data_IF_456631739084
#
_entry.id   IF_456631739084
#
_cell.length_a   1.000
_cell.length_b   1.000
_cell.length_c   1.000
_cell.angle_alpha   90.00
_cell.angle_beta   90.00
_cell.angle_gamma   90.00
#
_symmetry.space_group_name_H-M   'P 1'
#
loop_
_entity.id
_entity.type
_entity.pdbx_description
1 polymer ?
#
# COMPACT_ATOMS: atom_id res chain seq x y z
N UNK A 1 30.67 17.23 22.72
CA UNK A 1 29.53 17.15 22.04
C UNK A 1 28.89 15.60 22.21
N UNK A 2 27.72 14.93 22.42
CA UNK A 2 27.32 13.52 22.42
C UNK A 2 26.55 14.51 21.78
N UNK A 3 26.35 13.98 19.97
CA UNK A 3 25.17 13.68 19.08
C UNK A 3 24.45 12.37 19.66
N UNK A 4 23.38 12.83 19.92
CA UNK A 4 22.38 12.00 20.16
C UNK A 4 21.62 12.20 18.43
N UNK A 5 22.53 11.27 17.83
CA UNK A 5 21.90 10.98 16.01
C UNK A 5 22.06 9.82 16.17
N UNK A 6 20.86 9.49 14.87
CA UNK A 6 20.30 8.16 14.69
C UNK A 6 20.53 8.49 12.96
N UNK A 7 21.53 6.79 12.43
CA UNK A 7 21.79 7.10 11.61
C UNK A 7 21.18 5.86 10.36
N UNK A 8 20.17 6.11 9.84
CA UNK A 8 19.39 5.10 9.09
C UNK A 8 19.84 4.91 7.74
N UNK A 9 20.74 4.18 7.10
CA UNK A 9 21.06 3.64 5.99
C UNK A 9 19.86 2.80 5.52
N UNK A 10 19.80 2.76 3.99
CA UNK A 10 18.70 2.00 2.59
C UNK A 10 17.37 2.36 3.64
N UNK A 11 16.89 3.80 3.86
CA UNK A 11 15.76 4.13 4.11
C UNK A 11 15.13 4.86 3.19
N UNK A 12 15.25 5.69 2.23
CA UNK A 12 14.48 5.81 1.30
C UNK A 12 14.36 5.21 0.09
N UNK A 13 14.31 4.02 0.05
CA UNK A 13 13.82 2.99 -1.28
C UNK A 13 12.85 2.98 -1.98
N UNK A 14 12.74 3.66 -3.38
CA UNK A 14 11.48 3.19 -3.97
C UNK A 14 10.29 1.85 -4.20
N UNK A 15 11.33 1.14 -3.63
CA UNK A 15 9.97 -0.47 -3.47
C UNK A 15 9.44 -0.23 -1.74
N UNK A 16 9.61 0.61 -0.98
CA UNK A 16 9.02 0.76 -0.15
C UNK A 16 7.60 0.53 0.04
N UNK A 17 7.07 0.03 0.68
CA UNK A 17 5.36 -0.24 0.52
C UNK A 17 4.96 1.18 0.88
N UNK A 18 3.60 1.99 1.02
CA UNK A 18 3.09 2.83 1.19
C UNK A 18 2.75 3.28 2.68
N UNK A 19 2.74 2.00 3.31
CA UNK A 19 2.81 1.81 4.95
C UNK A 19 4.07 1.81 5.59
N UNK A 20 5.19 1.19 4.98
CA UNK A 20 6.55 1.32 5.60
C UNK A 20 6.57 2.70 5.01
N UNK A 21 6.70 2.68 3.98
CA UNK A 21 7.46 4.74 3.52
C UNK A 21 6.86 5.31 4.83
N UNK A 22 5.66 5.64 5.15
CA UNK A 22 4.49 6.29 5.94
C UNK A 22 5.47 6.16 7.26
N UNK A 23 5.40 5.29 7.98
CA UNK A 23 5.88 4.18 9.16
C UNK A 23 7.32 5.27 9.36
N UNK A 24 8.26 5.36 8.30
CA UNK A 24 9.36 5.37 8.06
C UNK A 24 9.97 7.40 8.19
N UNK A 25 8.81 7.73 7.08
CA UNK A 25 8.86 9.41 7.82
C UNK A 25 8.46 10.21 8.66
N UNK A 26 7.23 9.28 9.50
CA UNK A 26 6.84 9.59 10.61
C UNK A 26 8.20 9.78 11.75
N UNK A 27 8.91 8.09 11.68
CA UNK A 27 10.04 8.61 12.80
C UNK A 27 10.77 9.25 12.88
N UNK A 28 11.51 9.60 11.10
CA UNK A 28 12.31 10.55 10.96
C UNK A 28 11.84 12.11 11.78
N UNK A 29 10.80 12.52 11.58
CA UNK A 29 10.12 13.41 11.71
C UNK A 29 10.29 13.58 13.62
N UNK A 30 9.39 12.31 13.71
CA UNK A 30 9.52 12.10 15.38
C UNK A 30 10.77 12.39 15.99
N UNK A 31 12.20 11.98 15.61
CA UNK A 31 13.39 12.43 15.83
C UNK A 31 13.91 13.62 15.85
N UNK A 32 13.23 14.83 14.89
CA UNK A 32 13.63 15.81 14.00
C UNK A 32 12.96 17.01 15.43
N UNK A 33 11.25 16.27 15.61
CA UNK A 33 11.02 17.10 16.82
C UNK A 33 11.41 17.29 18.07
N UNK A 34 12.20 16.19 18.27
CA UNK A 34 13.71 15.91 19.90
C UNK A 34 14.56 16.42 19.78
N UNK A 35 14.95 17.19 18.73
CA UNK A 35 16.11 17.99 17.95
C UNK A 35 17.21 16.93 17.73
N UNK A 36 17.14 15.85 17.26
CA UNK A 36 17.95 14.97 17.10
C UNK A 36 18.64 15.16 15.76
N UNK A 37 19.85 15.25 15.13
CA UNK A 37 20.34 15.20 14.31
C UNK A 37 20.18 14.20 13.21
N UNK A 38 19.70 14.31 12.06
CA UNK A 38 19.47 12.96 11.68
C UNK A 38 20.34 13.16 9.83
N UNK A 39 20.73 12.22 9.45
CA UNK A 39 21.78 12.40 8.10
C UNK A 39 20.38 11.44 7.18
N UNK A 40 19.51 11.86 6.64
CA UNK A 40 18.61 10.75 5.57
C UNK A 40 19.45 10.30 3.88
N UNK A 41 19.67 9.35 3.81
CA UNK A 41 20.56 8.73 2.93
C UNK A 41 19.79 7.93 1.97
N UNK A 42 19.71 8.66 0.88
CA UNK A 42 18.91 8.84 -0.56
C UNK A 42 20.00 7.30 -0.96
N UNK A 43 19.46 5.75 -0.85
CA UNK A 43 19.43 4.87 -1.99
C UNK A 43 18.94 4.61 -3.40
N UNK A 44 19.85 5.29 -4.39
CA UNK A 44 19.40 5.00 -5.49
C UNK A 44 19.12 3.47 -5.70
N UNK A 45 18.50 2.99 -6.76
CA UNK A 45 18.22 1.57 -7.43
C UNK A 45 19.46 1.10 -8.21
N UNK A 46 19.59 0.42 -8.43
CA UNK A 46 20.68 -0.58 -9.00
C UNK A 46 20.96 0.53 -10.33
N UNK A 47 22.54 1.32 -10.33
CA UNK A 47 22.90 1.52 -11.64
C UNK A 47 24.34 0.76 -11.56
N UNK A 48 25.19 0.48 -12.52
CA UNK A 48 26.33 -0.34 -13.09
C UNK A 48 27.58 0.00 -12.83
N UNK A 49 27.87 1.84 -12.62
CA UNK A 49 28.66 2.54 -12.41
C UNK A 49 28.77 3.46 -10.97
N UNK A 50 27.42 3.86 -10.46
CA UNK A 50 26.99 4.51 -9.40
C UNK A 50 26.51 3.99 -8.24
N UNK A 51 25.87 3.07 -8.17
CA UNK A 51 25.01 2.58 -7.24
C UNK A 51 24.87 1.12 -7.82
N UNK A 52 25.71 -0.05 -7.77
CA UNK A 52 25.90 -1.09 -7.87
C UNK A 52 24.98 -2.26 -6.60
N UNK A 53 24.89 -1.02 -5.57
CA UNK A 53 23.67 -1.88 -4.57
C UNK A 53 22.33 -1.14 -4.99
N UNK A 54 21.52 -1.51 -4.80
CA UNK A 54 20.38 -1.33 -5.03
C UNK A 54 19.14 -2.52 -5.61
N UNK A 55 18.07 -2.16 -5.69
CA UNK A 55 17.36 -3.19 -6.05
C UNK A 55 17.00 -2.58 -7.71
N UNK A 56 17.03 -4.02 -8.74
CA UNK A 56 17.03 -3.28 -9.78
C UNK A 56 15.57 -3.18 -10.49
N UNK A 57 14.79 -1.98 -10.59
CA UNK A 57 13.70 -1.67 -10.92
C UNK A 57 13.09 -1.66 -12.23
N UNK A 58 12.77 -2.18 -13.13
CA UNK A 58 12.07 -2.23 -14.41
C UNK A 58 11.38 -0.79 -14.51
N UNK A 59 12.33 -0.03 -15.71
CA UNK A 59 11.00 1.26 -15.92
C UNK A 59 11.26 2.35 -14.77
N UNK A 60 12.28 2.25 -14.60
CA UNK A 60 12.75 3.12 -12.95
C UNK A 60 13.87 4.29 -13.72
N UNK A 61 13.75 5.03 -14.18
CA UNK A 61 15.16 5.84 -14.77
C UNK A 61 15.64 6.45 -13.56
N UNK A 62 17.21 6.90 -13.65
CA UNK A 62 18.25 7.57 -12.26
C UNK A 62 17.52 8.87 -12.34
N UNK A 63 17.09 9.46 -13.22
CA UNK A 63 16.66 10.96 -12.29
C UNK A 63 15.09 10.96 -11.80
N UNK A 64 14.08 9.87 -12.62
CA UNK A 64 13.20 9.28 -11.54
C UNK A 64 13.41 9.44 -10.52
N UNK A 65 14.17 8.28 -9.58
CA UNK A 65 14.79 8.01 -8.36
C UNK A 65 15.32 9.50 -8.07
N UNK A 66 16.22 10.43 -8.06
CA UNK A 66 17.06 11.07 -7.63
C UNK A 66 15.71 12.02 -7.15
N UNK A 67 14.57 12.12 -7.85
CA UNK A 67 13.58 13.49 -7.87
C UNK A 67 12.83 12.54 -6.64
N UNK A 68 12.58 11.50 -6.74
CA UNK A 68 12.00 10.67 -5.83
C UNK A 68 12.69 10.65 -4.60
N UNK A 69 14.14 10.39 -4.54
CA UNK A 69 15.10 10.56 -3.07
C UNK A 69 14.92 11.69 -2.74
N UNK A 70 14.97 12.93 -3.27
CA UNK A 70 14.68 14.24 -2.61
C UNK A 70 13.37 14.57 -2.49
N UNK A 71 12.16 13.97 -2.92
CA UNK A 71 11.04 14.64 -2.05
C UNK A 71 10.84 13.79 -1.26
N UNK A 72 10.87 12.14 -0.98
CA UNK A 72 10.72 12.08 0.09
C UNK A 72 11.49 12.12 1.20
N UNK A 73 12.90 12.90 0.97
CA UNK A 73 13.86 13.84 2.05
C UNK A 73 12.96 14.91 2.62
N UNK A 74 12.21 15.64 1.66
CA UNK A 74 11.41 16.67 1.83
C UNK A 74 10.52 16.44 2.33
N UNK A 75 9.78 15.04 2.11
CA UNK A 75 8.48 15.40 2.86
C UNK A 75 9.07 14.67 5.02
N UNK A 76 10.16 14.41 5.04
CA UNK A 76 10.46 14.42 6.40
C UNK A 76 11.44 15.98 6.84
N UNK A 77 11.63 16.49 6.34
CA UNK A 77 12.49 17.52 6.61
C UNK A 77 12.05 18.53 7.75
N UNK A 78 12.97 18.46 8.42
CA UNK A 78 12.56 19.41 9.72
C UNK A 78 14.08 20.14 9.67
N UNK A 79 14.12 21.10 10.89
CA UNK A 79 15.57 21.54 11.48
C UNK A 79 16.45 20.99 11.88
N UNK A 80 16.83 19.77 12.10
CA UNK A 80 17.79 18.81 12.64
C UNK A 80 18.19 17.35 11.49
N UNK A 81 17.02 17.71 10.20
CA UNK A 81 17.38 16.56 8.83
C UNK A 81 18.27 17.23 7.99
N UNK A 82 19.08 16.62 7.89
CA UNK A 82 20.08 16.46 6.38
C UNK A 82 19.65 15.27 5.43
N UNK A 83 20.10 16.22 3.78
CA UNK A 83 19.87 15.17 2.93
C UNK A 83 21.33 14.79 2.60
N UNK A 84 21.25 13.67 2.58
CA UNK A 84 22.86 12.59 2.20
C UNK A 84 22.54 11.96 0.87
N UNK A 85 23.60 11.63 0.22
CA UNK A 85 23.66 11.15 -0.72
C UNK A 85 24.89 10.40 -1.08
N UNK A 86 25.26 9.57 -1.62
CA UNK A 86 26.48 8.80 -1.72
C UNK A 86 26.30 7.40 -1.53
N UNK A 87 26.73 6.42 -2.43
CA UNK A 87 26.88 4.69 -2.19
C UNK A 87 27.47 4.33 -0.97
N UNK A 88 27.21 3.46 -0.21
CA UNK A 88 27.83 3.07 1.49
C UNK A 88 29.39 2.62 0.50
N UNK A 89 30.39 3.25 1.12
CA UNK A 89 30.75 3.69 2.28
C UNK A 89 30.94 4.80 1.82
N UNK A 90 30.06 5.95 1.22
CA UNK A 90 30.02 7.52 0.59
C UNK A 90 30.90 7.44 -0.43
N UNK A 91 30.99 6.59 -1.76
CA UNK A 91 31.54 6.58 -2.76
C UNK A 91 30.99 7.23 -3.86
N UNK A 92 31.11 7.66 -4.74
CA UNK A 92 30.82 8.80 -5.98
C UNK A 92 29.80 9.90 -5.67
N UNK A 93 30.01 10.25 -4.59
CA UNK A 93 28.71 11.29 -3.88
C UNK A 93 28.96 12.67 -4.65
N UNK A 94 29.88 13.03 -5.37
CA UNK A 94 30.06 14.06 -6.16
C UNK A 94 29.34 13.21 -7.98
N UNK A 95 29.30 12.36 -7.77
CA UNK A 95 28.57 11.28 -9.19
C UNK A 95 27.15 11.85 -8.88
N UNK A 96 26.95 11.33 -7.63
CA UNK A 96 25.02 11.47 -7.19
C UNK A 96 24.63 12.59 -7.32
N UNK A 97 25.32 13.44 -6.86
CA UNK A 97 25.04 15.30 -6.83
C UNK A 97 23.94 15.27 -8.39
N UNK A 98 22.80 15.90 -7.76
CA UNK A 98 22.18 16.28 -9.25
C UNK A 98 22.08 17.94 -8.94
N UNK A 99 21.87 18.56 -10.12
CA UNK A 99 21.28 20.41 -9.76
C UNK A 99 20.09 20.30 -9.13
N UNK A 100 19.08 19.76 -8.92
CA UNK A 100 17.81 19.56 -8.33
C UNK A 100 17.84 20.31 -6.89
N UNK A 101 18.65 18.99 -6.30
CA UNK A 101 19.25 19.26 -4.89
C UNK A 101 19.56 21.11 -4.23
N UNK A 102 19.84 22.19 -5.33
CA UNK A 102 20.31 23.21 -5.34
C UNK A 102 19.79 24.00 -5.86
N UNK A 103 17.99 23.66 -5.77
CA UNK A 103 16.54 24.40 -6.19
C UNK A 103 16.38 24.88 -4.12
N UNK A 104 16.25 26.32 -4.28
CA UNK A 104 15.69 26.70 -2.74
C UNK A 104 13.97 26.37 -2.79
N UNK A 105 13.68 25.64 -2.37
CA UNK A 105 11.67 24.96 -2.07
C UNK A 105 11.00 25.97 -0.80
N UNK A 106 12.17 26.49 -0.41
CA UNK A 106 12.08 27.26 0.48
C UNK A 106 11.85 26.17 2.04
N UNK A 107 11.16 26.92 3.35
CA UNK A 107 10.89 25.78 4.22
C UNK A 107 9.49 25.27 4.45
N UNK A 108 9.38 24.35 5.46
CA UNK A 108 7.90 23.90 5.15
C UNK A 108 6.98 24.67 5.98
N UNK A 109 6.04 24.78 5.28
CA UNK A 109 5.03 25.47 5.79
C UNK A 109 3.51 24.92 6.48
N UNK A 110 3.56 23.27 6.41
CA UNK A 110 2.57 22.13 7.34
C UNK A 110 3.45 21.01 7.22
N UNK A 111 2.69 20.32 7.80
CA UNK A 111 2.75 18.64 8.22
C UNK A 111 2.72 18.49 6.76
N UNK A 112 3.30 17.14 5.86
CA UNK A 112 2.87 16.67 5.02
C UNK A 112 1.49 15.84 5.09
N UNK A 113 0.44 15.50 4.12
CA UNK A 113 -0.81 15.28 4.20
C UNK A 113 -1.54 14.18 2.88
N UNK A 114 -2.27 13.29 2.93
CA UNK A 114 -2.63 12.82 2.16
C UNK A 114 -3.70 13.76 1.40
N UNK A 115 -3.30 14.01 -0.08
CA UNK A 115 -3.94 14.65 -0.97
C UNK A 115 -4.41 13.84 -2.06
N UNK A 116 -4.61 12.77 -2.54
CA UNK A 116 -5.09 11.95 -3.03
C UNK A 116 -5.14 10.31 -2.73
N UNK A 117 -6.63 10.01 -2.13
CA UNK A 117 -6.58 8.30 -2.33
C UNK A 117 -7.20 8.27 -2.99
N UNK A 118 -6.94 6.95 -4.14
CA UNK A 118 -8.14 6.31 -5.24
C UNK A 118 -8.03 5.11 -5.30
N UNK A 119 -8.73 4.02 -5.39
CA UNK A 119 -8.98 2.33 -5.61
C UNK A 119 -8.76 2.62 -7.13
N UNK A 120 -7.95 2.02 -7.64
CA UNK A 120 -7.84 1.64 -8.92
C UNK A 120 -7.96 -0.24 -9.20
N UNK A 121 -8.77 -0.16 -10.16
CA UNK A 121 -8.60 -1.95 -10.50
C UNK A 121 -7.66 -1.67 -11.68
N UNK A 122 -6.98 -2.57 -12.48
CA UNK A 122 -6.11 -2.96 -13.70
C UNK A 122 -7.47 -3.50 -14.70
N UNK A 123 -8.55 -3.68 -14.10
CA UNK A 123 -9.56 -4.11 -15.34
C UNK A 123 -10.53 -3.26 -14.73
N UNK A 124 -10.99 -2.18 -15.54
CA UNK A 124 -12.49 -1.24 -15.25
C UNK A 124 -13.58 -1.88 -14.98
N UNK A 125 -14.65 -1.44 -14.44
CA UNK A 125 -16.02 -1.99 -14.35
C UNK A 125 -16.14 -3.58 -13.75
N UNK A 126 -14.56 -4.05 -13.21
CA UNK A 126 -14.79 -5.35 -12.78
C UNK A 126 -15.82 -5.84 -11.53
N UNK A 127 -16.86 -6.79 -11.94
CA UNK A 127 -17.74 -7.08 -11.17
C UNK A 127 -17.40 -8.26 -10.61
N UNK A 128 -18.19 -8.69 -9.00
CA UNK A 128 -17.63 -9.57 -7.99
C UNK A 128 -17.84 -11.12 -8.72
N UNK A 129 -17.05 -12.14 -8.82
CA UNK A 129 -17.22 -13.35 -9.14
C UNK A 129 -17.87 -14.23 -8.10
N UNK A 130 -18.06 -13.45 -6.62
CA UNK A 130 -18.77 -14.04 -5.95
C UNK A 130 -20.39 -13.98 -5.72
N UNK A 131 -20.96 -14.99 -5.50
CA UNK A 131 -22.22 -14.75 -5.64
C UNK A 131 -22.65 -14.53 -3.63
N UNK A 132 -23.18 -13.44 -3.56
CA UNK A 132 -23.85 -13.59 -2.18
C UNK A 132 -22.54 -13.23 -1.06
N UNK A 133 -21.90 -12.30 -1.54
CA UNK A 133 -20.55 -11.61 -0.45
C UNK A 133 -21.34 -10.66 0.74
N UNK A 134 -22.11 -10.04 -0.25
CA UNK A 134 -22.54 -8.94 0.97
C UNK A 134 -23.67 -9.99 2.18
N UNK A 135 -23.83 -10.99 2.03
CA UNK A 135 -24.51 -11.99 2.73
C UNK A 135 -26.36 -11.62 2.85
N UNK A 136 -26.68 -10.78 2.09
CA UNK A 136 -28.10 -10.28 2.06
C UNK A 136 -28.73 -11.41 1.97
N UNK A 137 -28.77 -12.45 1.24
CA UNK A 137 -29.78 -13.97 0.91
C UNK A 137 -29.07 -14.96 1.75
N UNK A 138 -30.30 -15.15 2.65
CA UNK A 138 -30.01 -16.77 3.39
C UNK A 138 -31.02 -17.87 2.24
N UNK A 139 -30.25 -18.78 2.99
CA UNK A 139 -31.20 -20.30 2.75
C UNK A 139 -32.48 -20.88 3.70
N UNK A 140 -33.00 -21.69 3.30
CA UNK A 140 -34.41 -22.64 3.94
C UNK A 140 -33.68 -22.33 5.57
N UNK A 141 -32.80 -22.52 5.69
CA UNK A 141 -32.22 -22.59 7.47
C UNK A 141 -31.26 -21.40 7.98
N UNK A 142 -32.00 -20.17 7.51
CA UNK A 142 -31.23 -18.96 7.40
C UNK A 142 -29.93 -18.45 7.78
N UNK A 143 -28.79 -19.68 7.02
CA UNK A 143 -27.44 -19.70 6.57
C UNK A 143 -27.71 -18.50 5.62
N UNK A 144 -26.18 -17.91 5.32
CA UNK A 144 -25.48 -17.76 3.86
C UNK A 144 -25.42 -18.62 2.72
N UNK A 145 -27.51 -18.12 1.84
CA UNK A 145 -27.32 -18.36 0.52
C UNK A 145 -25.86 -18.79 -0.07
N UNK A 146 -25.81 -19.84 -1.28
CA UNK A 146 -24.58 -19.93 -2.39
C UNK A 146 -23.29 -20.18 -1.62
N UNK A 147 -23.24 -20.31 -0.22
CA UNK A 147 -21.80 -20.77 0.41
C UNK A 147 -22.15 -22.28 0.61
N UNK A 148 -20.60 -23.14 0.74
CA UNK A 148 -20.26 -24.47 1.74
C UNK A 148 -20.15 -23.61 3.11
N UNK A 149 -20.93 -23.87 3.82
CA UNK A 149 -20.85 -23.82 5.23
C UNK A 149 -20.58 -24.67 5.91
N UNK A 150 -19.41 -24.19 7.44
CA UNK A 150 -19.16 -25.45 8.16
C UNK A 150 -19.18 -24.53 10.02
N UNK A 151 -20.52 -25.30 10.32
CA UNK A 151 -20.29 -24.44 11.74
C UNK A 151 -19.41 -24.34 12.82
N UNK A 152 -18.90 -23.38 13.65
CA UNK A 152 -19.93 -22.06 13.83
C UNK A 152 -20.38 -21.44 13.09
N UNK A 153 -21.33 -20.74 12.07
CA UNK A 153 -21.90 -19.51 11.71
C UNK A 153 -22.84 -19.30 11.29
N UNK A 154 -23.05 -18.07 11.56
CA UNK A 154 -24.84 -17.54 11.45
C UNK A 154 -24.76 -16.07 10.82
N UNK A 155 -25.81 -15.28 10.48
CA UNK A 155 -26.37 -14.36 9.80
C UNK A 155 -26.28 -13.63 11.21
N UNK A 156 -25.87 -12.59 10.90
CA UNK A 156 -26.22 -11.59 12.09
C UNK A 156 -26.38 -10.30 11.52
N UNK A 157 -27.81 -9.66 11.74
CA UNK A 157 -28.73 -8.96 11.65
C UNK A 157 -28.23 -7.81 12.46
N UNK A 158 -27.69 -8.06 13.36
CA UNK A 158 -27.07 -6.54 14.66
C UNK A 158 -26.09 -6.23 14.28
N UNK A 159 -24.88 -6.46 13.46
CA UNK A 159 -23.88 -6.07 13.06
C UNK A 159 -23.49 -6.26 11.40
N UNK A 160 -23.62 -4.88 10.33
CA UNK A 160 -23.04 -5.77 9.58
C UNK A 160 -22.40 -4.34 9.29
N UNK A 161 -21.47 -4.41 7.90
CA UNK A 161 -20.73 -3.08 7.16
C UNK A 161 -21.73 -2.40 6.53
N UNK A 162 -22.57 -3.25 5.08
CA UNK A 162 -23.12 -3.06 4.29
C UNK A 162 -24.68 -3.62 4.77
N UNK A 163 -25.60 -3.01 3.92
CA UNK A 163 -27.09 -3.76 3.84
C UNK A 163 -27.80 -4.51 5.16
N UNK A 164 -28.30 -5.29 5.62
CA UNK A 164 -29.02 -5.65 7.14
C UNK A 164 -28.13 -6.78 7.37
N UNK A 165 -27.58 -8.03 7.01
CA UNK A 165 -26.63 -9.15 7.47
C UNK A 165 -25.34 -8.96 7.14
N UNK A 166 -24.69 -9.77 8.23
CA UNK A 166 -23.04 -10.46 7.73
C UNK A 166 -22.67 -11.28 8.51
N UNK A 167 -21.87 -12.15 8.13
CA UNK A 167 -21.45 -13.56 8.48
C UNK A 167 -20.53 -13.70 9.38
N UNK A 168 -20.94 -14.47 10.71
CA UNK A 168 -20.67 -14.16 11.73
C UNK A 168 -19.98 -15.68 12.50
N UNK A 169 -18.74 -15.99 12.81
CA UNK A 169 -18.34 -16.81 13.43
C UNK A 169 -17.91 -17.00 15.02
N UNK A 170 -18.39 -17.52 15.94
CA UNK A 170 -17.65 -17.31 16.86
C UNK A 170 -17.09 -18.40 17.55
N UNK A 171 -15.61 -18.66 17.54
CA UNK A 171 -15.06 -20.00 18.34
C UNK A 171 -14.83 -20.05 19.64
N UNK A 172 -15.16 -21.04 20.17
CA UNK A 172 -14.47 -21.46 21.13
C UNK A 172 -13.17 -21.86 21.58
N UNK A 173 -12.58 -22.24 20.61
CA UNK A 173 -11.28 -23.54 20.97
C UNK A 173 -10.33 -23.63 19.63
N UNK A 174 -9.96 -23.01 20.48
CA UNK A 174 -8.06 -23.44 19.47
C UNK A 174 -8.18 -24.31 18.13
N UNK A 175 -8.65 -25.50 18.16
CA UNK A 175 -8.45 -26.56 17.34
C UNK A 175 -9.75 -26.64 16.37
N UNK A 176 -10.56 -25.61 16.20
CA UNK A 176 -11.54 -25.26 15.54
C UNK A 176 -11.09 -24.88 14.37
N UNK A 177 -11.35 -26.15 12.80
CA UNK A 177 -11.09 -25.29 11.16
C UNK A 177 -12.44 -25.48 10.39
N UNK A 178 -12.96 -24.97 10.49
CA UNK A 178 -14.15 -24.72 10.22
C UNK A 178 -14.24 -23.74 8.47
N UNK A 179 -13.97 -24.23 7.82
CA UNK A 179 -13.94 -23.76 6.30
C UNK A 179 -15.27 -23.58 5.95
N UNK A 180 -15.65 -22.07 5.90
CA UNK A 180 -16.61 -21.76 4.72
C UNK A 180 -16.19 -20.99 3.09
N UNK A 181 -16.67 -21.69 2.50
CA UNK A 181 -16.36 -21.81 1.34
C UNK A 181 -17.55 -21.29 -0.22
N UNK A 182 -16.82 -20.82 -1.14
CA UNK A 182 -17.22 -20.71 -2.78
C UNK A 182 -16.49 -21.08 -3.51
N UNK A 183 -16.84 -21.93 -4.65
CA UNK A 183 -15.78 -22.70 -5.57
C UNK A 183 -16.32 -21.37 -6.64
N UNK A 184 -14.84 -21.16 -7.03
CA UNK A 184 -15.23 -20.30 -8.57
C UNK A 184 -14.21 -20.93 -9.64
N UNK A 185 -14.20 -20.30 -10.88
CA UNK A 185 -13.62 -20.87 -11.95
C UNK A 185 -12.99 -19.33 -12.45
N UNK A 186 -11.82 -19.19 -12.77
CA UNK A 186 -10.88 -18.18 -13.25
C UNK A 186 -10.05 -18.61 -14.11
N UNK A 187 -9.69 -17.11 -14.84
CA UNK A 187 -8.91 -17.00 -16.17
C UNK A 187 -7.37 -17.97 -15.51
N UNK A 188 -6.90 -18.43 -16.11
CA UNK A 188 -4.96 -18.64 -16.18
C UNK A 188 -4.62 -16.71 -16.46
N UNK A 189 -3.41 -17.25 -15.71
CA UNK A 189 -2.27 -15.99 -15.59
C UNK A 189 -2.96 -15.14 -15.54
N UNK A 190 -4.07 -14.35 -14.68
CA UNK A 190 -4.60 -13.22 -14.50
C UNK A 190 -4.92 -12.88 -13.30
N UNK A 191 -4.41 -11.55 -13.10
CA UNK A 191 -4.83 -11.07 -11.86
C UNK A 191 -6.06 -10.89 -11.05
N UNK A 192 -6.14 -11.21 -10.02
CA UNK A 192 -7.59 -11.24 -9.30
C UNK A 192 -7.29 -10.50 -7.67
N UNK A 193 -8.39 -9.55 -7.45
CA UNK A 193 -8.61 -8.98 -6.27
C UNK A 193 -9.67 -9.39 -5.52
N UNK A 194 -9.09 -10.40 -4.30
CA UNK A 194 -10.05 -10.52 -2.80
C UNK A 194 -10.28 -9.30 -1.98
N UNK A 195 -11.55 -8.41 -1.55
CA UNK A 195 -11.60 -7.74 -0.84
C UNK A 195 -12.76 -8.06 0.25
N UNK A 196 -12.60 -8.00 1.65
CA UNK A 196 -13.32 -8.22 2.85
C UNK A 196 -13.63 -6.78 3.54
N UNK A 197 -14.53 -6.64 4.12
CA UNK A 197 -15.17 -6.09 5.60
C UNK A 197 -14.64 -6.73 6.82
N UNK A 198 -13.86 -6.71 7.76
CA UNK A 198 -13.95 -7.94 9.15
C UNK A 198 -13.95 -6.82 10.21
N UNK A 199 -15.00 -7.16 11.02
CA UNK A 199 -14.85 -6.48 12.41
C UNK A 199 -14.56 -7.47 12.99
N UNK A 200 -13.73 -7.59 14.51
CA UNK A 200 -13.42 -8.84 15.50
C UNK A 200 -13.75 -8.41 16.89
N UNK A 201 -14.11 -9.46 17.57
CA UNK A 201 -14.35 -8.88 19.05
C UNK A 201 -13.65 -10.10 19.83
N UNK A 202 -12.38 -9.69 20.87
CA UNK A 202 -11.55 -10.54 21.30
C UNK A 202 -11.34 -11.77 20.95
N UNK A 203 -10.90 -11.70 19.00
CA UNK A 203 -10.17 -12.97 18.89
C UNK A 203 -8.81 -12.86 18.83
N UNK A 204 -8.87 -14.24 20.03
CA UNK A 204 -7.40 -14.47 20.39
C UNK A 204 -6.98 -15.75 20.29
N UNK A 205 -5.48 -15.84 19.60
CA UNK A 205 -4.50 -16.62 19.44
C UNK A 205 -4.44 -16.37 17.26
N UNK A 206 -3.47 -17.66 16.99
CA UNK A 206 -2.67 -17.00 15.63
C UNK A 206 -3.51 -18.64 14.63
N UNK A 207 -3.77 -18.35 13.85
CA UNK A 207 -4.19 -16.97 12.87
C UNK A 207 -5.14 -16.00 12.98
N UNK A 208 -6.01 -16.66 13.75
CA UNK A 208 -7.37 -15.78 13.77
C UNK A 208 -8.51 -15.72 12.87
N UNK A 209 -8.98 -14.44 12.70
CA UNK A 209 -9.96 -14.76 11.22
C UNK A 209 -9.13 -14.71 10.20
N UNK A 210 -9.52 -15.01 9.47
CA UNK A 210 -8.74 -15.36 7.36
C UNK A 210 -10.10 -15.10 6.84
N UNK A 211 -9.87 -14.85 5.43
CA UNK A 211 -10.61 -14.68 4.05
C UNK A 211 -8.95 -14.82 3.31
N UNK A 212 -9.53 -15.91 2.05
CA UNK A 212 -7.78 -16.19 1.53
C UNK A 212 -9.04 -17.19 0.11
N UNK A 213 -7.95 -16.97 -1.00
CA UNK A 213 -8.13 -17.89 -2.44
C UNK A 213 -7.36 -19.31 -1.83
N UNK A 214 -7.65 -20.67 -1.80
CA UNK A 214 -7.27 -21.91 -1.83
C UNK A 214 -7.71 -22.54 -2.94
N UNK A 215 -6.96 -23.57 -3.58
CA UNK A 215 -6.82 -24.61 -4.33
C UNK A 215 -6.44 -24.21 -5.80
N UNK A 216 -5.71 -22.92 -5.92
CA UNK A 216 -5.62 -22.38 -6.91
C UNK A 216 -4.04 -22.98 -7.45
N UNK A 217 -3.60 -23.70 -8.41
CA UNK A 217 -2.34 -24.64 -8.24
C UNK A 217 -1.99 -23.86 -9.27
N UNK A 218 -0.25 -23.51 -9.19
CA UNK A 218 0.76 -22.63 -9.64
C UNK A 218 0.48 -21.19 -9.45
N UNK A 219 -0.63 -20.65 -8.50
CA UNK A 219 -0.99 -19.24 -8.64
C UNK A 219 0.19 -18.89 -7.60
N UNK A 220 0.69 -17.21 -7.88
CA UNK A 220 1.35 -16.44 -7.33
C UNK A 220 0.45 -15.65 -6.03
N UNK A 221 0.49 -15.57 -4.84
CA UNK A 221 0.33 -14.88 -4.00
C UNK A 221 -1.02 -15.40 -3.61
N UNK A 222 -1.15 -16.21 -3.86
CA UNK A 222 -2.70 -17.30 -3.11
C UNK A 222 -2.35 -18.08 -1.89
N UNK A 223 -3.41 -18.22 -0.85
CA UNK A 223 -3.25 -19.01 0.26
C UNK A 223 -3.55 -17.42 1.53
N UNK A 224 -3.63 -18.05 2.96
CA UNK A 224 -4.18 -16.91 3.82
C UNK A 224 -2.84 -15.71 4.21
N UNK A 225 -3.49 -14.75 3.52
CA UNK A 225 -3.14 -13.36 3.60
C UNK A 225 -3.70 -12.52 4.50
N UNK A 226 -4.95 -12.52 4.73
CA UNK A 226 -5.79 -11.70 5.15
C UNK A 226 -6.14 -12.54 6.87
N UNK A 227 -5.33 -11.91 7.73
CA UNK A 227 -5.71 -12.91 8.80
C UNK A 227 -5.98 -11.15 10.09
N UNK A 228 -6.93 -11.60 11.14
CA UNK A 228 -6.62 -10.60 11.67
C UNK A 228 -7.30 -10.51 13.35
N UNK A 229 -6.49 -10.39 14.22
CA UNK A 229 -6.59 -10.96 15.34
C UNK A 229 -6.84 -9.39 16.42
N UNK A 230 -7.39 -10.01 17.85
CA UNK A 230 -7.79 -8.41 18.72
C UNK A 230 -9.22 -8.22 18.42
N UNK A 231 -9.40 -6.79 18.77
CA UNK A 231 -10.74 -5.98 18.57
C UNK A 231 -10.35 -5.32 17.68
N UNK A 232 -10.89 -5.33 16.11
CA UNK A 232 -10.88 -4.19 15.53
C UNK A 232 -12.69 -3.61 15.49
N UNK A 233 -12.93 -2.61 14.90
CA UNK A 233 -14.12 -2.15 14.03
C UNK A 233 -13.87 -2.48 12.70
N UNK A 234 -15.09 -2.49 11.84
CA UNK A 234 -15.06 -3.15 10.46
C UNK A 234 -14.02 -2.09 9.94
N UNK A 235 -13.20 -3.17 9.31
CA UNK A 235 -11.80 -2.40 8.71
C UNK A 235 -11.82 -3.41 7.12
N UNK A 236 -11.37 -2.92 5.77
CA UNK A 236 -11.52 -3.64 4.82
C UNK A 236 -10.22 -3.93 4.49
N UNK A 237 -10.11 -5.14 4.29
CA UNK A 237 -8.96 -5.76 4.07
C UNK A 237 -8.74 -6.00 2.34
N UNK A 238 -7.94 -6.49 1.64
CA UNK A 238 -7.23 -6.87 0.34
C UNK A 238 -6.29 -8.19 0.27
N UNK A 239 -6.46 -8.87 -0.60
CA UNK A 239 -5.26 -9.23 -1.18
C UNK A 239 -5.31 -9.64 -2.49
N UNK A 240 -4.50 -9.41 -3.44
CA UNK A 240 -4.46 -9.54 -4.69
C UNK A 240 -3.53 -11.00 -4.94
N UNK A 241 -3.40 -11.68 -6.17
CA UNK A 241 -3.28 -13.12 -6.80
C UNK A 241 -3.30 -13.15 -8.19
N UNK A 242 -2.30 -13.70 -8.87
CA UNK A 242 -2.09 -14.02 -9.96
C UNK A 242 -2.13 -15.08 -9.99
N UNK A 243 -3.24 -16.26 -11.07
CA UNK A 243 -3.83 -17.62 -11.28
C UNK A 243 -2.48 -18.17 -12.12
N UNK A 244 -2.14 -19.28 -11.87
CA UNK A 244 -1.46 -20.04 -12.60
C UNK A 244 -2.21 -20.96 -13.88
N UNK A 245 -1.26 -22.16 -14.44
CA UNK A 245 -2.21 -22.23 -15.91
C UNK A 245 -3.90 -23.18 -15.47
N UNK A 246 -4.28 -23.29 -14.11
CA UNK A 246 -5.08 -23.25 -13.64
C UNK A 246 -6.04 -22.50 -12.88
N UNK A 247 -7.49 -22.01 -13.10
CA UNK A 247 -8.19 -21.26 -12.67
C UNK A 247 -9.06 -22.16 -11.92
N UNK A 248 -8.93 -23.30 -11.32
CA UNK A 248 -10.42 -23.66 -10.75
C UNK A 248 -10.06 -23.89 -9.00
N UNK A 249 -10.59 -22.99 -8.23
CA UNK A 249 -9.64 -23.06 -6.88
C UNK A 249 -11.11 -23.02 -6.13
N UNK A 250 -11.40 -22.07 -4.76
CA UNK A 250 -12.11 -21.38 -3.95
C UNK A 250 -11.81 -20.15 -3.44
N UNK A 251 -12.66 -19.78 -2.58
CA UNK A 251 -12.26 -18.28 -1.38
C UNK A 251 -13.22 -18.96 -0.22
N UNK A 252 -12.09 -18.61 0.87
CA UNK A 252 -12.30 -19.55 2.03
C UNK A 252 -12.85 -17.85 2.70
N UNK A 253 -13.44 -18.59 4.18
CA UNK A 253 -13.56 -17.36 5.21
C UNK A 253 -13.60 -18.53 6.61
N UNK A 254 -13.19 -18.10 7.62
CA UNK A 254 -12.94 -19.05 8.72
C UNK A 254 -12.29 -18.09 10.06
N UNK A 255 -12.66 -18.63 11.20
CA UNK A 255 -11.31 -18.19 12.41
C UNK A 255 -10.96 -19.75 12.36
N UNK A 256 -9.62 -19.52 12.44
CA UNK A 256 -8.36 -20.71 12.77
C UNK A 256 -7.67 -20.30 13.71
N UNK A 257 -7.12 -21.29 15.03
CA UNK A 257 -6.05 -21.18 15.88
C UNK A 257 -6.47 -19.88 16.64
N UNK A 258 -7.54 -19.84 16.87
CA UNK A 258 -7.74 -18.54 17.40
C UNK A 258 -9.49 -18.58 18.59
N UNK A 259 -9.58 -18.41 19.56
CA UNK A 259 -11.07 -17.93 20.15
C UNK A 259 -11.20 -16.87 20.26
N UNK A 260 -12.89 -16.33 19.87
CA UNK A 260 -13.10 -15.07 19.76
C UNK A 260 -14.71 -14.93 18.72
N UNK A 261 -15.43 -13.55 18.74
CA UNK A 261 -15.76 -13.72 17.33
C UNK A 261 -15.40 -12.93 16.76
N UNK A 262 -15.75 -13.16 15.09
CA UNK A 262 -15.33 -11.99 13.52
C UNK A 262 -16.65 -12.43 13.02
N UNK A 263 -16.47 -10.99 12.19
CA UNK A 263 -18.01 -10.88 11.22
C UNK A 263 -17.34 -10.63 10.20
N UNK A 264 -17.62 -10.88 8.94
CA UNK A 264 -17.51 -11.12 7.59
C UNK A 264 -18.67 -10.55 6.70
N UNK A 265 -18.00 -9.37 5.99
CA UNK A 265 -19.14 -8.65 5.25
C UNK A 265 -18.41 -7.86 3.67
N UNK A 266 -18.96 -7.83 2.78
CA UNK A 266 -18.88 -7.54 1.53
C UNK A 266 -17.35 -8.51 1.07
N UNK A 267 -17.46 -9.36 1.15
CA UNK A 267 -16.70 -10.34 -0.11
C UNK A 267 -16.72 -10.04 -1.50
N UNK A 268 -15.72 -9.40 -2.11
CA UNK A 268 -15.98 -9.65 -3.20
C UNK A 268 -14.31 -10.27 -3.93
N UNK A 269 -14.46 -10.95 -4.87
CA UNK A 269 -13.20 -11.38 -5.63
C UNK A 269 -13.56 -10.60 -7.18
N UNK A 270 -12.84 -9.83 -7.74
CA UNK A 270 -12.79 -9.12 -8.56
C UNK A 270 -11.59 -9.48 -9.62
N UNK A 271 -11.60 -9.54 -10.89
CA UNK A 271 -10.95 -9.47 -12.04
C UNK A 271 -9.85 -8.37 -12.21
N UNK A 272 -8.33 -8.09 -12.26
CA UNK A 272 -7.55 -7.10 -12.04
C UNK A 272 -7.08 -6.95 -10.61
N UNK A 273 -5.55 -6.61 -10.63
CA UNK A 273 -5.17 -5.91 -9.54
C UNK A 273 -6.30 -4.65 -8.93
N UNK A 274 -6.81 -5.00 -7.53
CA UNK A 274 -7.00 -3.58 -7.31
C UNK A 274 -6.38 -2.62 -6.55
N UNK A 275 -5.48 -1.66 -6.15
CA UNK A 275 -4.61 -1.08 -5.34
C UNK A 275 -5.29 0.21 -5.19
N UNK A 276 -4.21 0.73 -4.28
CA UNK A 276 -5.17 2.01 -3.56
C UNK A 276 -4.07 3.26 -3.94
N UNK A 277 -4.05 3.88 -5.27
CA UNK A 277 -3.28 5.10 -5.20
C UNK A 277 -3.60 5.69 -4.53
N UNK A 278 -2.07 6.32 -3.71
CA UNK A 278 -1.85 7.43 -2.53
C UNK A 278 -0.68 8.52 -3.32
N UNK A 279 -1.54 9.67 -3.10
CA UNK A 279 -0.57 10.59 -3.15
C UNK A 279 -0.15 11.53 -2.10
N UNK A 280 0.86 11.53 -1.29
CA UNK A 280 0.86 12.88 0.02
C UNK A 280 1.65 13.74 -0.85
N UNK A 281 1.18 15.39 -0.35
CA UNK A 281 1.94 16.39 -0.67
C UNK A 281 2.28 16.87 0.82
N UNK A 282 3.17 17.76 0.29
CA UNK A 282 3.31 19.11 1.44
C UNK A 282 3.80 20.13 0.87
N UNK A 283 3.45 21.41 1.80
CA UNK A 283 3.68 22.80 1.31
C UNK A 283 4.95 23.19 1.79
N UNK A 284 5.41 23.83 0.82
CA UNK A 284 6.97 24.89 1.28
C UNK A 284 6.62 25.98 1.11
N UNK A 285 7.45 27.24 1.23
CA UNK A 285 6.86 28.56 1.01
C UNK A 285 7.06 29.01 0.04
N UNK A 286 8.43 28.30 -1.32
CA UNK A 286 8.92 28.32 -2.39
C UNK A 286 7.95 27.22 -3.61
N UNK A 287 7.33 26.34 -2.68
CA UNK A 287 7.43 24.69 -3.67
C UNK A 287 5.76 24.36 -3.31
N UNK A 288 5.77 23.25 -3.92
CA UNK A 288 4.86 21.86 -3.16
C UNK A 288 5.59 20.82 -3.93
N UNK A 289 5.66 19.66 -2.61
CA UNK A 289 6.18 18.34 -2.70
C UNK A 289 5.01 17.20 -2.81
N UNK A 290 5.09 16.76 -3.89
CA UNK A 290 4.03 15.78 -3.91
C UNK A 290 5.14 14.27 -4.51
N UNK A 291 4.49 13.07 -3.52
CA UNK A 291 5.44 11.88 -3.71
C UNK A 291 4.01 10.80 -3.48
N UNK A 292 4.46 9.98 -4.49
CA UNK A 292 3.18 8.64 -4.47
C UNK A 292 4.19 7.24 -4.52
N UNK A 293 4.04 6.65 -2.99
CA UNK A 293 5.11 5.34 -2.98
C UNK A 293 4.91 4.40 -3.83
N UNK A 294 5.68 3.27 -3.59
CA UNK A 294 5.30 2.48 -4.18
C UNK A 294 3.80 1.65 -3.70
N UNK A 295 2.61 0.92 -4.10
CA UNK A 295 1.59 0.60 -3.54
C UNK A 295 1.29 -1.02 -4.56
N UNK A 296 2.52 -1.65 -4.63
CA UNK A 296 2.45 -3.05 -5.38
C UNK A 296 2.52 -2.69 -7.08
N UNK A 297 2.41 -3.90 -7.29
CA UNK A 297 2.60 -3.97 -9.42
C UNK A 297 4.05 -3.36 -10.18
N UNK A 298 3.59 -2.96 -11.04
CA UNK A 298 4.94 -2.12 -11.60
C UNK A 298 5.14 -0.51 -11.65
N UNK A 299 5.69 -0.39 -12.50
CA UNK A 299 6.73 1.01 -12.28
C UNK A 299 6.18 1.54 -13.56
N UNK A 300 5.43 1.02 -14.31
CA UNK A 300 5.14 1.83 -15.55
C UNK A 300 4.28 2.60 -15.88
N UNK A 301 4.00 3.04 -16.79
CA UNK A 301 2.53 4.00 -17.06
C UNK A 301 1.28 3.40 -16.95
N UNK A 302 1.08 2.05 -16.77
CA UNK A 302 -0.73 1.52 -16.34
C UNK A 302 -0.54 2.43 -14.78
N UNK A 303 0.33 2.10 -14.11
CA UNK A 303 0.19 2.45 -12.20
C UNK A 303 0.13 4.07 -12.48
N UNK A 304 0.32 5.12 -13.92
CA UNK A 304 0.08 6.54 -13.69
C UNK A 304 -1.33 7.23 -13.06
N UNK A 305 -1.18 8.30 -12.06
CA UNK A 305 -2.20 8.75 -11.32
C UNK A 305 -2.08 10.63 -11.33
N UNK A 306 -2.94 10.88 -11.72
CA UNK A 306 -3.25 12.30 -12.20
C UNK A 306 -3.58 13.00 -11.38
N UNK A 307 -2.85 14.04 -10.39
CA UNK A 307 -2.90 14.74 -9.55
C UNK A 307 -3.57 16.42 -9.81
N UNK A 308 -4.79 16.99 -9.41
CA UNK A 308 -4.92 18.15 -10.30
C UNK A 308 -4.31 19.13 -8.69
N UNK A 309 -3.60 20.00 -9.60
CA UNK A 309 -2.70 21.08 -8.81
C UNK A 309 -3.52 22.72 -8.09
N UNK A 310 -3.23 22.99 -7.14
CA UNK A 310 -4.19 24.01 -6.67
C UNK A 310 -3.73 25.36 -7.24
N UNK A 311 -2.92 25.39 -8.20
CA UNK A 311 -2.22 26.42 -8.98
C UNK A 311 -1.05 26.01 -10.21
N UNK A 312 -0.88 26.71 -11.06
CA UNK A 312 -0.28 26.25 -12.47
C UNK A 312 1.10 26.20 -11.70
N UNK A 313 2.12 25.17 -11.48
CA UNK A 313 3.21 24.91 -11.43
C UNK A 313 4.51 24.31 -12.34
N UNK A 314 5.19 24.58 -12.34
CA UNK A 314 6.70 23.83 -13.00
C UNK A 314 6.78 22.75 -12.60
N UNK A 315 7.11 21.51 -12.98
CA UNK A 315 7.87 20.80 -12.46
C UNK A 315 9.72 20.82 -12.48
N UNK A 316 10.74 20.91 -11.10
CA UNK A 316 11.82 20.36 -11.33
C UNK A 316 12.43 19.37 -11.69
N UNK A 317 13.36 19.68 -12.61
CA UNK A 317 13.82 18.05 -12.99
C UNK A 317 14.85 17.80 -12.43
N UNK A 318 15.89 16.60 -12.65
CA UNK A 318 17.27 15.96 -11.77
C UNK A 318 18.08 16.76 -12.18
N UNK A 319 18.45 17.70 -13.43
CA UNK A 319 19.31 18.62 -14.00
C UNK A 319 18.78 19.90 -13.58
N UNK A 320 18.16 20.23 -12.71
CA UNK A 320 18.20 21.75 -11.85
C UNK A 320 16.92 22.39 -12.91
N UNK A 321 16.72 22.02 -14.24
CA UNK A 321 15.98 22.82 -15.07
C UNK A 321 13.85 22.79 -14.78
N UNK A 322 13.32 23.60 -15.12
CA UNK A 322 11.72 23.74 -14.88
C UNK A 322 11.14 23.95 -16.11
N UNK A 323 9.96 22.56 -16.28
CA UNK A 323 9.20 22.66 -16.87
C UNK A 323 8.33 23.72 -17.22
N UNK A 324 6.99 23.71 -18.44
CA UNK A 324 6.31 24.19 -18.37
C UNK A 324 5.12 24.39 -17.33
N UNK A 325 4.31 25.26 -17.17
CA UNK A 325 3.58 25.55 -16.50
C UNK A 325 2.19 24.42 -16.27
N UNK A 326 1.83 23.51 -15.57
CA UNK A 326 0.77 22.50 -15.80
C UNK A 326 0.04 22.74 -14.41
N UNK A 327 -1.25 22.67 -14.55
CA UNK A 327 -2.42 22.58 -13.60
C UNK A 327 -2.94 20.83 -13.26
N UNK A 328 -2.23 20.12 -13.74
CA UNK A 328 -2.14 18.76 -13.30
C UNK A 328 -1.01 18.34 -13.67
N UNK A 329 -0.24 16.68 -12.53
CA UNK A 329 0.75 16.33 -12.83
C UNK A 329 0.77 15.27 -12.21
N UNK A 330 0.67 13.83 -13.89
CA UNK A 330 1.02 12.30 -13.33
C UNK A 330 1.87 12.05 -12.88
N UNK A 331 1.85 10.84 -11.62
CA UNK A 331 2.63 10.33 -11.02
C UNK A 331 2.72 8.56 -10.87
N UNK A 332 3.78 8.35 -11.61
CA UNK A 332 3.50 6.38 -10.95
C UNK A 332 3.75 6.01 -10.00
N UNK A 333 3.79 4.74 -9.91
CA UNK A 333 4.29 4.06 -8.00
C UNK A 333 5.89 4.19 -8.51
N UNK A 334 5.87 5.20 -7.09
CA UNK A 334 7.60 5.56 -6.72
C UNK A 334 8.19 6.68 -7.61
N UNK A 335 7.00 7.59 -8.13
CA UNK A 335 7.00 8.66 -8.80
C UNK A 335 7.11 9.91 -8.20
N UNK A 336 7.78 11.27 -7.84
CA UNK A 336 7.52 12.34 -7.40
C UNK A 336 7.45 13.47 -7.81
N UNK A 337 7.07 14.77 -7.45
CA UNK A 337 6.99 16.15 -8.21
C UNK A 337 7.34 16.89 -7.28
N UNK A 338 8.47 17.51 -7.88
CA UNK A 338 8.78 19.18 -6.53
C UNK A 338 8.57 20.29 -7.67
N UNK A 339 7.32 20.76 -7.08
CA UNK A 339 6.15 22.30 -8.18
C UNK A 339 7.05 23.09 -7.64
N UNK A 340 7.64 23.97 -8.42
CA UNK A 340 7.78 25.65 -8.31
C UNK A 340 7.09 26.54 -8.76
N UNK A 341 6.21 27.34 -8.58
CA UNK A 341 5.49 28.67 -8.85
C UNK A 341 5.47 28.84 -10.08
#
# INVERSE_FOLDING_TARGET
MVIDGFQAENWQRITNQVDRWQQLIDEVRGYDRRGKMQLIQYNPVFHPELAEFGPKVEGVSGDRDKIYGLATYLMAHGDWSYFGFGSHPYQHVTKQWFKAIEHDVGGPVSEYYLMSQTERSTVKNARSLLVNGDFEHSDDRRKPANWTLAEPIELDATSSHDGRNSAKIISNSLQINNINKQYVTLKPHTDYTLTVWIKTHQVAGNPGAQVYPYEFEGAQGAGPAISVTGTTDWKRYRQTFTTGDDGEGRINFRVYGATGAAWFDGLELVEGAVFTETVFARHFTKGLVLVRPYAGGDYGDTTSSTVKLPTALRSLNADGTLDERVTRVSLRNGEAAILIP
#
